data_IF_971453235198
#
_entry.id   IF_971453235198
#
_cell.length_a   1.000
_cell.length_b   1.000
_cell.length_c   1.000
_cell.angle_alpha   90.00
_cell.angle_beta   90.00
_cell.angle_gamma   90.00
#
_symmetry.space_group_name_H-M   'P 1'
#
loop_
_entity.id
_entity.type
_entity.pdbx_description
1 polymer ?
#
# COMPACT_ATOMS: atom_id res chain seq x y z
N UNK A 1 -9.88 -3.87 -0.72
CA UNK A 1 -8.43 -4.20 -0.15
C UNK A 1 -8.02 -3.26 0.98
N UNK A 2 -7.07 -3.82 2.05
CA UNK A 2 -6.87 -3.51 3.02
C UNK A 2 -5.53 -2.54 2.88
N UNK A 3 -4.99 -2.22 2.08
CA UNK A 3 -3.84 -1.29 1.33
C UNK A 3 -3.78 -1.30 0.28
N UNK A 4 -3.82 -0.47 -0.29
CA UNK A 4 -3.38 0.15 -1.93
C UNK A 4 -2.43 1.03 -1.56
N UNK A 5 -1.76 0.64 -2.51
CA UNK A 5 -0.13 1.19 -2.96
C UNK A 5 0.06 1.46 -4.54
N UNK A 6 0.92 2.68 -4.64
CA UNK A 6 1.56 3.04 -5.89
C UNK A 6 2.90 3.25 -5.44
N UNK A 7 4.03 2.43 -6.96
CA UNK A 7 5.15 2.22 -6.53
C UNK A 7 5.37 2.42 -7.84
N UNK A 8 6.24 3.87 -8.26
CA UNK A 8 6.83 4.32 -9.27
C UNK A 8 8.46 3.94 -9.46
N UNK A 9 9.08 3.09 -10.50
CA UNK A 9 10.29 3.05 -10.53
C UNK A 9 10.68 3.65 -11.98
N UNK A 10 11.94 4.60 -11.59
CA UNK A 10 12.64 4.84 -12.59
C UNK A 10 13.62 4.14 -13.15
N UNK A 11 13.17 3.71 -14.22
CA UNK A 11 14.03 2.61 -14.66
C UNK A 11 15.21 2.94 -15.61
N UNK A 12 15.76 4.01 -15.08
CA UNK A 12 17.60 4.67 -15.30
C UNK A 12 18.24 4.79 -14.22
N UNK A 13 17.04 5.20 -13.15
CA UNK A 13 18.21 4.96 -11.72
C UNK A 13 18.27 3.57 -10.96
N UNK A 14 16.58 3.35 -11.12
CA UNK A 14 16.45 2.27 -10.15
C UNK A 14 15.57 2.69 -9.14
N UNK A 15 15.69 3.82 -8.71
CA UNK A 15 15.06 4.31 -7.94
C UNK A 15 13.16 4.45 -7.57
N UNK A 16 12.63 3.72 -6.92
CA UNK A 16 12.10 3.52 -6.42
C UNK A 16 10.72 4.51 -5.42
N UNK A 17 9.96 5.55 -5.89
CA UNK A 17 9.05 5.93 -5.02
C UNK A 17 7.55 5.45 -4.67
N UNK A 18 7.05 5.24 -3.13
CA UNK A 18 6.31 4.71 -2.52
C UNK A 18 5.21 5.56 -2.33
N UNK A 19 3.96 5.46 -2.76
CA UNK A 19 2.25 6.07 -1.70
C UNK A 19 1.41 5.12 -2.14
N UNK A 20 1.35 5.24 -0.71
CA UNK A 20 -0.02 4.54 -0.01
C UNK A 20 -1.14 5.82 -0.13
N UNK A 21 -2.20 4.93 -0.99
CA UNK A 21 -3.41 5.43 -1.30
C UNK A 21 -3.94 4.92 0.29
N UNK A 22 -4.56 5.92 1.17
CA UNK A 22 -5.50 5.32 1.98
C UNK A 22 -6.80 4.70 2.00
N UNK A 23 -7.25 3.85 2.44
CA UNK A 23 -7.84 3.01 1.66
C UNK A 23 -9.44 3.61 1.83
N UNK A 24 -9.34 4.20 2.86
CA UNK A 24 -11.15 5.20 2.97
C UNK A 24 -11.18 6.27 2.34
N UNK A 25 -10.19 6.84 1.51
CA UNK A 25 -10.01 7.81 0.82
C UNK A 25 -11.68 8.36 -0.20
N UNK A 26 -11.77 9.25 0.00
CA UNK A 26 -13.32 9.42 -0.84
C UNK A 26 -12.81 10.24 -2.14
N UNK A 27 -13.42 9.07 -2.63
CA UNK A 27 -12.86 9.06 -4.68
C UNK A 27 -13.92 8.70 -5.16
N UNK A 28 -14.26 9.03 -6.78
CA UNK A 28 -14.80 7.68 -7.32
C UNK A 28 -13.93 7.03 -8.03
N UNK A 29 -15.06 5.72 -7.85
CA UNK A 29 -14.63 4.53 -7.49
C UNK A 29 -15.06 3.43 -9.50
N UNK A 30 -15.15 4.99 -9.76
CA UNK A 30 -14.77 4.66 -11.72
C UNK A 30 -16.51 4.20 -12.11
N UNK A 31 -17.61 4.32 -11.50
CA UNK A 31 -18.98 4.15 -11.76
C UNK A 31 -19.64 5.03 -11.70
N UNK A 32 -19.08 6.21 -11.57
CA UNK A 32 -19.07 7.83 -11.28
C UNK A 32 -20.45 7.98 -9.65
N UNK A 33 -19.88 6.81 -8.97
CA UNK A 33 -20.04 6.72 -7.46
C UNK A 33 -19.29 6.50 -6.62
N UNK A 34 -19.18 8.40 -5.63
CA UNK A 34 -18.07 8.63 -4.59
C UNK A 34 -18.08 7.65 -3.60
N UNK A 35 -17.38 6.44 -3.53
CA UNK A 35 -17.10 5.97 -1.91
C UNK A 35 -15.76 6.36 -1.48
N UNK A 36 -15.49 4.97 -0.23
CA UNK A 36 -13.86 4.82 0.01
C UNK A 36 -13.20 4.11 -1.40
N UNK A 37 -12.26 4.61 -1.34
CA UNK A 37 -11.34 3.82 -2.82
C UNK A 37 -11.49 2.37 -2.67
N UNK A 38 -11.02 2.09 -1.48
CA UNK A 38 -10.95 0.52 -1.24
C UNK A 38 -12.41 -0.39 -1.83
N UNK A 39 -13.48 0.61 -1.73
CA UNK A 39 -14.87 -0.12 -2.48
C UNK A 39 -14.31 -0.99 -4.48
N UNK A 40 -13.82 0.23 -4.70
CA UNK A 40 -13.14 -0.33 -6.15
C UNK A 40 -13.14 -1.62 -6.34
N UNK A 41 -11.84 -2.06 -5.41
CA UNK A 41 -11.58 -3.48 -5.76
C UNK A 41 -12.66 -4.68 -4.96
N UNK A 42 -13.43 -4.46 -4.56
CA UNK A 42 -15.08 -5.52 -4.17
C UNK A 42 -15.89 -5.36 -5.16
N UNK A 43 -15.95 -4.41 -6.08
CA UNK A 43 -16.99 -4.35 -7.42
C UNK A 43 -15.83 -4.75 -8.46
N UNK A 44 -14.64 -4.43 -8.66
CA UNK A 44 -14.01 -5.32 -9.93
C UNK A 44 -12.96 -5.34 -9.52
N UNK A 45 -12.52 -5.69 -8.90
CA UNK A 45 -11.07 -7.00 -8.83
C UNK A 45 -9.76 -5.65 -9.13
N UNK A 46 -8.58 -6.14 -9.20
CA UNK A 46 -7.77 -5.37 -8.93
C UNK A 46 -7.76 -4.27 -10.46
N UNK A 47 -8.49 -4.60 -11.68
CA UNK A 47 -8.28 -3.55 -12.89
C UNK A 47 -9.49 -2.60 -12.58
N UNK A 48 -10.71 -2.85 -11.90
CA UNK A 48 -11.28 -1.61 -11.01
C UNK A 48 -10.54 -0.58 -10.23
N UNK A 49 -9.77 -1.13 -9.66
CA UNK A 49 -8.85 -0.44 -8.28
C UNK A 49 -7.88 0.24 -9.21
N UNK A 50 -6.94 -0.10 -10.31
CA UNK A 50 -6.43 0.85 -11.29
C UNK A 50 -6.56 1.67 -11.94
N UNK A 51 -8.22 1.20 -12.59
CA UNK A 51 -9.05 1.96 -13.44
C UNK A 51 -9.49 3.14 -12.28
N UNK A 52 -9.72 3.36 -11.15
CA UNK A 52 -10.63 4.09 -10.02
C UNK A 52 -9.00 4.99 -9.71
N UNK A 53 -7.94 4.23 -9.76
CA UNK A 53 -6.67 5.17 -9.34
C UNK A 53 -5.96 5.77 -10.45
N UNK A 54 -5.97 5.76 -11.69
CA UNK A 54 -5.70 6.53 -13.08
C UNK A 54 -7.35 7.55 -13.19
N UNK A 55 -8.28 7.48 -13.48
CA UNK A 55 -9.46 8.25 -13.44
C UNK A 55 -9.09 9.44 -12.19
N UNK A 56 -8.53 8.86 -10.62
CA UNK A 56 -8.61 10.07 -9.98
C UNK A 56 -7.22 10.70 -9.89
N UNK A 57 -6.59 10.29 -10.37
CA UNK A 57 -5.14 10.86 -9.86
C UNK A 57 -3.82 10.93 -11.14
N UNK A 58 -5.06 10.98 -12.24
CA UNK A 58 -4.79 11.45 -13.74
C UNK A 58 -3.61 10.12 -14.42
N UNK A 59 -2.95 9.49 -13.50
CA UNK A 59 -2.23 7.98 -13.83
C UNK A 59 -2.49 7.28 -15.25
N UNK A 60 -1.41 6.96 -15.28
CA UNK A 60 -1.81 5.55 -16.58
C UNK A 60 -0.89 4.44 -15.66
N UNK A 61 -1.24 4.15 -14.86
CA UNK A 61 -0.89 2.58 -14.68
C UNK A 61 -1.51 1.22 -14.94
N UNK A 62 -0.68 0.97 -15.99
CA UNK A 62 -0.97 -0.63 -16.28
C UNK A 62 -0.62 -1.83 -15.89
N UNK A 63 0.47 -1.95 -14.53
CA UNK A 63 0.99 -3.32 -14.46
C UNK A 63 0.15 -3.14 -12.22
N UNK A 64 -0.24 -4.28 -11.93
CA UNK A 64 -0.92 -3.97 -10.89
C UNK A 64 -0.09 -5.78 -10.17
N UNK A 65 -0.12 -5.97 -8.82
CA UNK A 65 0.42 -6.98 -7.79
C UNK A 65 -0.78 -7.03 -6.43
N UNK A 66 -1.46 -8.26 -6.86
CA UNK A 66 -2.28 -8.55 -5.43
C UNK A 66 -1.86 -9.61 -4.64
N UNK A 67 -1.38 -9.60 -3.42
CA UNK A 67 -0.95 -10.44 -2.82
C UNK A 67 -2.02 -10.71 -1.45
N UNK A 68 -2.11 -11.53 -1.12
CA UNK A 68 -2.74 -11.78 0.36
C UNK A 68 -2.17 -11.98 1.40
N UNK A 69 -2.35 -12.37 2.41
CA UNK A 69 -2.08 -12.81 4.17
C UNK A 69 -0.75 -14.16 3.37
N UNK A 70 -1.26 -15.16 3.14
CA UNK A 70 -0.44 -16.20 2.75
C UNK A 70 0.70 -15.93 1.84
N UNK A 71 0.62 -15.00 0.87
CA UNK A 71 1.62 -15.26 -0.21
C UNK A 71 2.28 -14.07 0.57
N UNK A 72 2.14 -12.80 1.25
CA UNK A 72 3.14 -12.21 1.98
C UNK A 72 3.83 -12.57 3.04
N UNK A 73 3.07 -13.67 3.87
CA UNK A 73 4.52 -14.59 5.05
C UNK A 73 4.93 -15.31 4.04
N UNK A 74 4.35 -15.87 3.23
CA UNK A 74 5.16 -17.04 2.68
C UNK A 74 6.53 -15.95 2.10
N UNK A 75 6.44 -15.01 1.00
CA UNK A 75 7.53 -14.45 0.98
C UNK A 75 8.71 -14.04 1.59
N UNK A 76 8.14 -13.51 3.08
CA UNK A 76 9.05 -12.72 3.70
C UNK A 76 9.71 -14.19 4.49
N UNK A 77 8.89 -15.15 5.29
CA UNK A 77 9.48 -16.52 5.23
C UNK A 77 10.61 -17.23 4.41
N UNK A 78 10.22 -17.06 3.20
CA UNK A 78 11.31 -17.09 2.47
C UNK A 78 12.26 -16.73 1.69
N UNK A 79 12.74 -15.43 2.55
CA UNK A 79 13.77 -14.43 2.42
C UNK A 79 14.41 -14.74 3.89
N UNK A 80 13.66 -15.61 4.82
CA UNK A 80 14.25 -15.48 6.41
C UNK A 80 14.05 -14.66 7.52
N UNK A 81 12.65 -14.38 6.97
CA UNK A 81 12.47 -12.77 7.68
C UNK A 81 12.52 -11.49 7.77
N UNK A 82 11.85 -10.78 7.72
CA UNK A 82 12.70 -8.62 7.56
C UNK A 82 13.12 -8.37 9.31
N UNK A 83 13.53 -7.53 9.45
CA UNK A 83 14.22 -6.29 10.41
C UNK A 83 13.07 -5.36 10.91
N UNK A 84 12.13 -6.02 11.64
CA UNK A 84 11.32 -4.29 12.07
C UNK A 84 11.88 -4.19 13.57
N UNK A 85 11.71 -2.67 13.89
CA UNK A 85 11.69 -1.91 14.93
C UNK A 85 10.23 -1.80 15.89
N UNK A 86 10.59 -2.96 16.72
CA UNK A 86 8.97 -2.97 17.07
C UNK A 86 9.14 -2.57 18.68
N UNK A 87 7.80 -1.59 19.22
CA UNK A 87 7.65 -1.07 19.88
C UNK A 87 7.03 -1.49 20.83
N UNK A 88 6.80 -1.64 22.43
CA UNK A 88 6.13 -2.20 23.56
C UNK A 88 4.40 -1.92 23.37
N UNK A 89 3.89 -0.95 22.72
CA UNK A 89 2.58 -1.31 22.26
C UNK A 89 1.79 -2.13 21.18
N UNK A 90 2.83 -2.01 19.84
CA UNK A 90 3.16 -3.05 18.91
C UNK A 90 2.88 -4.85 19.25
N UNK A 91 3.61 -5.13 20.07
CA UNK A 91 3.71 -6.54 20.73
C UNK A 91 2.18 -6.98 20.79
N UNK A 92 1.39 -6.43 21.41
CA UNK A 92 0.42 -6.92 21.89
C UNK A 92 -0.22 -6.97 20.60
N UNK A 93 -0.61 -6.30 20.01
CA UNK A 93 -1.11 -6.18 18.66
C UNK A 93 -0.67 -7.12 17.68
N UNK A 94 0.58 -7.47 17.43
CA UNK A 94 1.31 -8.17 16.65
C UNK A 94 0.29 -9.60 17.08
N UNK A 95 0.61 -9.84 18.49
CA UNK A 95 0.37 -11.40 18.76
C UNK A 95 -0.97 -11.80 18.44
N UNK A 96 -2.21 -10.31 19.05
CA UNK A 96 -3.23 -10.54 19.18
C UNK A 96 -3.90 -11.09 17.34
N UNK A 97 -3.09 -10.13 16.17
CA UNK A 97 -3.72 -10.34 15.04
C UNK A 97 -2.98 -11.50 14.43
N UNK A 98 -1.60 -12.22 14.94
CA UNK A 98 -1.32 -13.46 14.52
C UNK A 98 -1.82 -14.81 14.89
N UNK A 99 -2.78 -14.26 15.74
CA UNK A 99 -4.25 -15.71 16.47
C UNK A 99 -4.98 -15.96 15.27
N UNK A 100 -5.40 -14.83 14.53
CA UNK A 100 -6.82 -14.76 13.51
C UNK A 100 -6.04 -14.95 12.12
N UNK A 101 -4.65 -14.62 12.05
CA UNK A 101 -4.03 -14.99 10.91
C UNK A 101 -3.63 -16.77 10.64
N UNK A 102 -3.31 -16.85 11.29
CA UNK A 102 -2.62 -18.33 12.00
C UNK A 102 -3.90 -19.56 11.97
N UNK A 103 -5.31 -18.82 12.26
CA UNK A 103 -6.25 -19.35 12.18
C UNK A 103 -7.06 -19.57 10.32
N UNK A 104 -6.65 -18.65 9.82
CA UNK A 104 -6.92 -18.83 8.21
C UNK A 104 -5.68 -19.23 7.74
N UNK A 105 -4.68 -19.70 8.05
CA UNK A 105 -3.57 -20.32 7.43
C UNK A 105 -3.10 -21.97 7.26
N UNK A 106 -4.28 -21.95 8.90
CA UNK A 106 -4.24 -23.32 9.65
C UNK A 106 -2.58 -23.52 10.03
N UNK A 107 -2.00 -22.69 10.45
CA UNK A 107 -0.60 -22.70 10.88
C UNK A 107 -0.49 -22.30 12.24
N UNK A 108 0.88 -23.10 13.08
CA UNK A 108 0.79 -22.41 14.75
C UNK A 108 1.70 -21.10 14.43
N UNK A 109 2.04 -20.68 15.43
CA UNK A 109 2.49 -18.99 15.59
C UNK A 109 3.24 -18.74 16.70
N UNK A 110 4.37 -18.19 16.56
CA UNK A 110 5.05 -17.55 17.55
C UNK A 110 5.35 -15.91 18.14
N UNK A 111 4.58 -15.71 19.72
CA UNK A 111 4.31 -14.82 19.96
C UNK A 111 5.76 -13.86 20.45
N UNK A 112 6.09 -12.47 19.61
CA UNK A 112 6.73 -11.64 19.54
C UNK A 112 6.59 -10.89 21.24
N UNK A 113 7.67 -11.33 21.79
CA UNK A 113 8.08 -10.94 23.44
C UNK A 113 8.76 -9.67 23.59
N UNK A 114 9.87 -9.11 22.97
CA UNK A 114 10.72 -8.15 23.24
C UNK A 114 10.48 -6.97 22.28
N UNK A 115 10.97 -5.96 22.93
CA UNK A 115 11.33 -4.71 21.92
C UNK A 115 12.01 -4.07 21.31
N UNK A 116 12.37 -3.62 20.65
CA UNK A 116 13.59 -2.59 19.24
C UNK A 116 13.34 -3.93 18.37
N UNK A 117 14.66 -3.77 17.42
CA UNK A 117 15.13 -4.29 16.29
C UNK A 117 14.67 -5.85 16.72
N UNK A 118 14.03 -6.33 16.00
CA UNK A 118 13.69 -7.75 15.64
C UNK A 118 13.64 -8.43 14.20
N UNK A 119 13.88 -9.78 14.07
CA UNK A 119 13.98 -10.85 12.94
C UNK A 119 12.50 -11.03 13.04
N UNK A 120 11.18 -10.40 12.31
CA UNK A 120 10.07 -10.86 12.23
C UNK A 120 9.73 -12.02 11.22
N UNK A 121 9.14 -13.33 11.89
CA UNK A 121 8.48 -14.02 10.82
C UNK A 121 7.98 -13.61 9.55
N UNK A 122 7.25 -14.54 8.87
CA UNK A 122 6.47 -13.91 7.64
C UNK A 122 4.81 -13.64 8.64
N UNK A 123 4.32 -14.14 9.07
CA UNK A 123 3.12 -14.45 10.35
C UNK A 123 3.00 -13.26 11.10
N UNK A 124 4.34 -12.82 11.62
CA UNK A 124 4.60 -11.64 12.59
C UNK A 124 4.37 -10.32 11.74
N UNK A 125 5.16 -10.33 10.82
CA UNK A 125 5.16 -9.32 9.78
C UNK A 125 3.89 -8.93 9.15
N UNK A 126 3.00 -9.74 9.29
CA UNK A 126 2.09 -9.66 8.27
C UNK A 126 0.91 -9.40 9.00
N UNK A 127 0.96 -9.93 10.66
CA UNK A 127 0.24 -9.14 11.63
C UNK A 127 0.71 -7.72 12.02
N UNK A 128 1.96 -7.22 11.58
CA UNK A 128 2.41 -5.74 12.29
C UNK A 128 1.78 -4.75 10.97
N UNK A 129 1.74 -5.17 9.72
CA UNK A 129 1.15 -4.83 8.89
C UNK A 129 -0.46 -4.49 9.13
N UNK A 130 -1.15 -5.02 9.79
CA UNK A 130 -2.48 -4.73 10.15
C UNK A 130 -2.83 -4.26 11.34
N UNK A 131 -1.68 -3.65 12.04
CA UNK A 131 -2.08 -3.29 13.43
C UNK A 131 -2.71 -1.80 13.01
N UNK A 132 -3.97 -1.48 14.02
CA UNK A 132 -5.04 0.21 13.66
C UNK A 132 -4.80 0.37 14.75
N UNK A 133 -5.00 -0.17 16.38
CA UNK A 133 -5.68 0.48 17.40
C UNK A 133 -4.47 1.22 18.10
N UNK A 134 -3.24 1.90 17.29
CA UNK A 134 -2.53 2.77 17.61
C UNK A 134 -2.53 3.89 17.26
N UNK A 135 -2.07 4.81 18.31
CA UNK A 135 -1.72 6.22 17.85
C UNK A 135 -1.57 6.66 16.21
N UNK A 136 -2.78 7.03 15.64
CA UNK A 136 -1.93 7.70 14.42
C UNK A 136 -3.14 6.33 13.67
N UNK A 137 -3.97 5.51 13.93
CA UNK A 137 -4.94 4.79 13.19
C UNK A 137 -4.29 3.89 12.07
N UNK A 138 -5.13 4.60 10.97
CA UNK A 138 -4.90 3.68 9.64
C UNK A 138 -3.79 4.59 8.83
N UNK A 139 -3.16 6.01 9.10
CA UNK A 139 -2.21 6.51 8.85
C UNK A 139 -1.06 5.67 8.99
N UNK A 140 -0.75 5.36 10.11
CA UNK A 140 0.43 4.16 10.67
C UNK A 140 0.29 3.24 10.47
N UNK A 141 -0.86 2.43 10.24
CA UNK A 141 -1.46 1.15 9.14
C UNK A 141 0.03 1.17 7.98
N UNK A 142 -1.12 2.33 7.27
CA UNK A 142 0.08 2.62 5.78
C UNK A 142 1.65 2.88 5.87
N UNK A 143 2.00 3.79 6.98
CA UNK A 143 3.13 3.59 7.24
C UNK A 143 4.22 2.43 7.56
N UNK A 144 3.54 1.35 8.43
CA UNK A 144 3.81 -0.03 8.82
C UNK A 144 4.01 -1.02 7.50
N UNK A 145 3.17 -0.82 6.92
CA UNK A 145 3.20 -1.66 5.41
C UNK A 145 4.21 -1.04 4.18
N UNK A 146 4.52 0.36 4.44
CA UNK A 146 6.04 0.39 3.59
C UNK A 146 6.99 0.39 3.95
N UNK A 147 7.08 0.20 5.50
CA UNK A 147 8.41 -0.04 6.83
C UNK A 147 8.46 -1.73 6.32
N UNK A 148 7.55 -2.56 6.06
CA UNK A 148 7.73 -4.20 5.81
C UNK A 148 8.18 -3.87 4.54
N UNK A 149 7.46 -3.23 3.07
CA UNK A 149 7.98 -3.63 1.79
C UNK A 149 9.55 -2.96 1.86
N UNK A 150 10.16 -1.93 2.35
CA UNK A 150 11.71 -1.47 2.65
C UNK A 150 12.46 -2.64 3.20
N UNK A 151 12.09 -3.44 4.62
CA UNK A 151 12.03 -4.65 4.57
C UNK A 151 12.33 -5.55 4.18
N UNK A 152 11.36 -6.04 3.58
CA UNK A 152 11.33 -7.05 2.54
C UNK A 152 12.51 -6.74 0.58
N UNK A 153 12.47 -5.16 1.07
CA UNK A 153 13.76 -5.12 -0.37
C UNK A 153 14.88 -5.13 0.61
N UNK A 154 15.34 -4.62 1.46
CA UNK A 154 16.31 -5.05 1.90
C UNK A 154 17.27 -6.48 2.51
N UNK A 155 16.08 -7.66 2.72
CA UNK A 155 16.23 -9.10 2.75
C UNK A 155 16.48 -9.31 1.24
N UNK A 156 15.85 -9.12 0.49
CA UNK A 156 15.79 -9.35 -0.95
C UNK A 156 17.07 -8.73 -1.44
N UNK A 157 17.74 -7.86 -1.76
CA UNK A 157 19.02 -7.16 -2.19
C UNK A 157 19.63 -8.46 -1.44
N UNK A 158 19.94 -9.03 -0.24
CA UNK A 158 20.78 -9.83 0.84
C UNK A 158 21.03 -11.70 -0.35
N UNK A 159 19.48 -11.87 -0.65
CA UNK A 159 19.18 -12.91 -1.04
C UNK A 159 19.99 -13.16 -2.59
N UNK A 160 20.68 -14.41 -2.79
CA UNK A 160 21.06 -14.88 -4.13
C UNK A 160 19.93 -15.12 -5.16
N UNK A 161 20.09 -15.21 -6.55
CA UNK A 161 18.92 -15.50 -7.45
C UNK A 161 18.36 -16.82 -7.28
N UNK A 162 18.99 -17.94 -6.84
CA UNK A 162 18.46 -19.11 -6.33
C UNK A 162 17.50 -18.73 -5.44
N UNK A 163 17.62 -18.40 -4.26
CA UNK A 163 16.67 -18.09 -3.59
C UNK A 163 15.69 -16.87 -4.27
N UNK A 164 15.84 -16.15 -4.74
CA UNK A 164 14.77 -14.81 -5.02
C UNK A 164 13.50 -16.12 -5.80
N UNK A 165 14.39 -16.65 -6.72
CA UNK A 165 13.81 -17.61 -7.75
C UNK A 165 12.57 -18.93 -6.93
N UNK A 166 13.11 -19.08 -5.97
CA UNK A 166 12.59 -20.04 -5.15
C UNK A 166 11.27 -19.53 -4.26
N UNK A 167 11.44 -18.60 -3.92
CA UNK A 167 10.94 -17.65 -2.97
C UNK A 167 9.61 -17.50 -4.13
N UNK A 168 10.15 -16.79 -5.52
CA UNK A 168 8.91 -16.38 -6.66
C UNK A 168 7.88 -18.01 -6.64
N UNK A 169 8.49 -18.71 -7.12
CA UNK A 169 8.00 -20.08 -7.15
C UNK A 169 6.82 -20.54 -6.22
N UNK A 170 6.87 -20.26 -5.01
CA UNK A 170 6.67 -20.10 -4.00
C UNK A 170 5.29 -20.14 -3.79
N UNK A 171 5.22 -18.77 -4.63
CA UNK A 171 4.39 -17.96 -4.12
C UNK A 171 3.19 -17.16 -5.26
N UNK A 172 3.88 -17.95 -6.25
CA UNK A 172 3.06 -17.20 -8.04
C UNK A 172 1.69 -17.77 -8.03
N UNK A 173 1.19 -18.94 -7.02
CA UNK A 173 0.03 -19.32 -7.16
C UNK A 173 -1.14 -18.06 -6.20
N UNK A 174 0.23 -17.77 -4.79
CA UNK A 174 -0.82 -16.81 -4.16
C UNK A 174 -1.03 -15.39 -4.29
N UNK A 175 -0.09 -15.13 -5.66
CA UNK A 175 -0.19 -13.70 -6.32
C UNK A 175 -1.19 -13.32 -7.19
N UNK A 176 -2.26 -12.48 -7.88
CA UNK A 176 -2.67 -11.92 -8.91
C UNK A 176 -2.19 -10.56 -9.37
N UNK A 177 -1.24 -10.87 -10.42
CA UNK A 177 -0.80 -10.03 -11.42
C UNK A 177 -1.21 -10.18 -12.58
N UNK A 178 -0.95 -8.36 -13.31
CA UNK A 178 -0.79 -8.67 -14.73
C UNK A 178 0.84 -8.52 -15.44
N UNK A 179 1.52 -8.37 -14.29
CA UNK A 179 3.31 -8.82 -14.85
C UNK A 179 3.03 -10.23 -15.15
N UNK A 180 3.72 -10.25 -16.38
CA UNK A 180 4.35 -11.95 -17.35
C UNK A 180 5.57 -12.70 -16.57
N UNK A 181 5.41 -13.62 -16.22
CA UNK A 181 7.36 -14.35 -15.73
C UNK A 181 8.05 -13.85 -16.34
N UNK A 182 8.22 -13.20 -17.94
CA UNK A 182 9.30 -12.47 -17.55
C UNK A 182 9.71 -11.03 -17.29
N UNK A 183 8.57 -10.45 -17.17
CA UNK A 183 8.67 -8.99 -16.53
C UNK A 183 9.46 -9.30 -14.61
N UNK A 184 8.95 -10.14 -14.29
CA UNK A 184 9.03 -10.60 -12.88
C UNK A 184 10.50 -11.29 -12.82
N UNK A 185 11.19 -12.40 -13.96
CA UNK A 185 12.40 -12.78 -13.91
C UNK A 185 13.36 -11.19 -14.23
N UNK A 186 12.91 -10.33 -14.83
CA UNK A 186 14.14 -9.24 -15.11
C UNK A 186 14.07 -8.04 -13.92
N UNK A 187 12.87 -8.00 -13.82
CA UNK A 187 13.39 -7.13 -11.94
C UNK A 187 14.20 -8.23 -11.15
N UNK A 188 13.54 -9.37 -10.83
CA UNK A 188 14.08 -10.44 -9.79
C UNK A 188 16.04 -9.87 -10.37
N UNK A 189 16.03 -10.75 -11.26
CA UNK A 189 17.65 -10.22 -11.72
C UNK A 189 18.17 -9.43 -12.04
N UNK A 190 17.12 -8.16 -11.37
CA UNK A 190 18.14 -6.70 -11.36
C UNK A 190 17.69 -5.83 -9.75
N UNK A 191 17.37 -6.87 -9.07
CA UNK A 191 16.87 -6.58 -7.60
C UNK A 191 17.99 -5.53 -7.17
N UNK A 192 18.94 -6.03 -7.19
CA UNK A 192 20.19 -4.96 -6.44
C UNK A 192 20.32 -3.60 -6.80
N UNK A 193 19.80 -2.99 -8.35
CA UNK A 193 19.74 -2.38 -8.86
C UNK A 193 18.62 -1.20 -7.98
N UNK A 194 17.64 -1.89 -7.90
CA UNK A 194 16.22 -0.98 -7.36
C UNK A 194 16.36 -0.45 -6.16
N UNK A 195 15.72 0.71 -5.49
CA UNK A 195 16.36 0.85 -3.92
C UNK A 195 14.41 1.93 -4.09
N UNK A 196 14.09 1.74 -2.64
CA UNK A 196 12.93 2.70 -2.48
C UNK A 196 13.50 3.50 -1.88
N UNK A 197 13.71 4.63 -2.73
CA UNK A 197 14.35 6.44 -1.81
C UNK A 197 13.70 7.42 -1.31
N UNK A 198 12.12 7.29 -1.50
CA UNK A 198 10.75 7.92 -0.87
C UNK A 198 9.94 7.26 -0.80
N UNK A 199 9.01 7.77 0.22
CA UNK A 199 7.94 7.25 0.62
C UNK A 199 6.47 8.41 0.65
N UNK A 200 5.59 8.10 0.83
CA UNK A 200 4.53 9.16 1.03
C UNK A 200 3.33 8.78 1.20
N UNK A 201 2.36 9.65 1.85
CA UNK A 201 0.42 8.63 1.69
C UNK A 201 -0.21 9.94 0.91
N UNK A 202 -1.01 9.22 0.18
CA UNK A 202 -2.28 10.09 -0.37
C UNK A 202 -3.81 9.56 0.34
N UNK A 203 -4.16 11.03 0.47
CA UNK A 203 -3.90 12.62 0.11
C UNK A 203 -3.09 12.42 1.06
N UNK A 204 -2.27 13.93 0.77
CA UNK A 204 -0.72 14.67 1.45
C UNK A 204 -1.45 15.08 2.74
N UNK A 205 -0.54 15.06 3.94
CA UNK A 205 -0.93 15.47 5.44
C UNK A 205 -1.48 16.52 5.77
N UNK A 206 -0.90 17.44 4.87
CA UNK A 206 -1.49 18.92 4.83
C UNK A 206 -2.89 19.46 4.27
N UNK A 207 -3.19 18.80 3.26
CA UNK A 207 -4.15 18.34 1.99
C UNK A 207 -5.43 17.58 2.48
N UNK A 208 -5.27 16.94 3.55
CA UNK A 208 -6.31 15.92 4.15
C UNK A 208 -6.96 16.58 5.46
N UNK A 209 -8.33 16.23 5.28
CA UNK A 209 -9.39 15.77 6.77
C UNK A 209 -9.65 14.41 6.95
N UNK A 210 -10.86 14.02 8.03
CA UNK A 210 -11.66 13.07 8.14
C UNK A 210 -12.36 13.45 8.52
N UNK A 211 -13.67 12.81 8.29
CA UNK A 211 -15.17 13.45 8.25
C UNK A 211 -15.92 11.70 8.58
N UNK A 212 -17.43 11.96 9.01
CA UNK A 212 -18.22 10.87 8.79
C UNK A 212 -19.21 11.39 7.79
N UNK A 213 -19.15 10.76 6.80
CA UNK A 213 -20.12 10.88 4.99
C UNK A 213 -21.03 9.93 5.13
N UNK A 214 -22.00 9.86 6.00
CA UNK A 214 -23.42 9.54 6.09
C UNK A 214 -23.20 7.90 5.90
N UNK A 215 -23.61 7.40 5.25
CA UNK A 215 -24.06 6.01 5.25
C UNK A 215 -22.37 5.13 5.00
N UNK A 216 -21.51 6.32 4.65
CA UNK A 216 -20.28 5.55 4.53
C UNK A 216 -18.89 5.02 5.20
N UNK A 217 -19.91 5.64 6.49
CA UNK A 217 -18.89 6.48 7.81
C UNK A 217 -17.74 7.03 7.81
N UNK A 218 -16.43 6.43 8.34
CA UNK A 218 -15.45 7.84 8.47
C UNK A 218 -14.85 7.73 7.31
N UNK A 219 -14.34 8.75 6.57
CA UNK A 219 -13.59 8.68 5.42
C UNK A 219 -12.08 9.75 5.53
N UNK A 220 -11.23 9.36 4.54
CA UNK A 220 -10.31 10.12 4.14
C UNK A 220 -10.81 11.11 3.00
N UNK A 221 -10.47 12.74 3.76
CA UNK A 221 -11.06 13.62 2.69
C UNK A 221 -10.20 14.09 2.02
N UNK A 222 -9.44 14.30 0.46
CA UNK A 222 -8.98 15.10 -0.07
C UNK A 222 -9.42 16.64 -0.07
N UNK A 223 -9.05 17.48 0.81
CA UNK A 223 -9.76 18.80 0.93
C UNK A 223 -9.71 19.65 -0.27
N UNK A 224 -8.49 19.34 -0.95
CA UNK A 224 -9.06 19.93 -2.67
C UNK A 224 -8.12 18.30 -3.36
N UNK A 225 -8.56 17.81 -4.32
CA UNK A 225 -8.16 16.72 -5.22
C UNK A 225 -7.24 17.27 -6.06
N UNK A 226 -7.42 18.34 -6.57
CA UNK A 226 -6.40 18.91 -7.48
C UNK A 226 -4.94 18.84 -7.37
N UNK A 227 -5.21 19.98 -5.90
CA UNK A 227 -3.91 20.17 -5.06
C UNK A 227 -2.84 18.80 -4.51
N UNK A 228 -3.88 17.78 -4.53
CA UNK A 228 -3.39 16.42 -3.62
C UNK A 228 -2.72 15.95 -5.35
N UNK A 229 -3.30 15.87 -6.29
CA UNK A 229 -3.41 15.19 -7.49
C UNK A 229 -1.12 16.04 -7.87
N UNK A 230 -1.47 17.26 -8.07
CA UNK A 230 -0.29 17.67 -8.84
C UNK A 230 0.65 17.39 -7.53
N UNK A 231 0.69 17.56 -6.52
CA UNK A 231 1.75 17.31 -5.12
C UNK A 231 2.44 15.67 -5.98
N UNK A 232 1.07 14.93 -5.69
CA UNK A 232 1.08 13.83 -6.37
C UNK A 232 2.66 13.41 -7.64
N UNK A 233 2.03 14.05 -8.73
CA UNK A 233 3.14 14.12 -9.78
C UNK A 233 4.70 14.65 -9.56
N UNK A 234 4.46 15.57 -8.51
CA UNK A 234 5.83 16.29 -8.26
C UNK A 234 6.75 14.92 -7.23
N UNK A 235 5.50 14.52 -6.47
CA UNK A 235 6.71 13.51 -5.73
C UNK A 235 6.84 12.37 -6.39
N UNK A 236 6.49 11.68 -7.06
CA UNK A 236 6.38 10.17 -8.27
C UNK A 236 7.37 10.78 -9.25
N UNK A 237 6.81 11.71 -10.38
CA UNK A 237 8.02 12.17 -11.25
C UNK A 237 8.82 13.64 -11.23
N UNK A 238 8.84 14.09 -10.19
CA UNK A 238 9.86 14.95 -10.15
C UNK A 238 9.21 16.59 -11.05
N UNK A 239 8.25 15.73 -11.21
CA UNK A 239 6.78 16.87 -12.12
C UNK A 239 6.70 18.72 -11.37
N UNK A 240 7.28 19.26 -11.73
CA UNK A 240 6.62 20.75 -10.66
C UNK A 240 5.54 21.43 -11.85
N UNK A 241 5.54 21.37 -13.14
CA UNK A 241 4.85 21.85 -13.86
C UNK A 241 3.60 21.40 -14.34
N UNK A 242 3.31 20.11 -13.78
CA UNK A 242 2.08 19.24 -13.90
C UNK A 242 0.55 19.71 -13.91
N UNK A 243 -0.27 20.05 -14.55
CA UNK A 243 -1.27 20.75 -14.74
C UNK A 243 -2.14 19.49 -14.63
N UNK A 244 -3.61 19.22 -13.37
CA UNK A 244 -4.29 18.23 -13.82
C UNK A 244 -5.32 17.98 -15.09
N UNK A 245 -5.57 17.81 -15.78
CA UNK A 245 -6.91 17.22 -16.29
C UNK A 245 -8.60 17.97 -15.90
N UNK A 246 -9.26 18.30 -17.29
CA UNK A 246 -10.67 18.62 -16.93
C UNK A 246 -11.38 17.34 -15.57
N UNK A 247 -10.77 16.06 -15.93
CA UNK A 247 -11.62 15.07 -15.21
C UNK A 247 -11.07 15.03 -13.98
N UNK A 248 -10.11 15.62 -13.64
CA UNK A 248 -9.76 15.35 -11.97
C UNK A 248 -10.31 16.91 -11.49
N UNK A 249 -10.61 18.01 -12.12
CA UNK A 249 -11.29 19.30 -12.00
C UNK A 249 -12.77 18.83 -11.70
N UNK A 250 -13.19 18.45 -12.06
CA UNK A 250 -14.56 17.99 -12.46
C UNK A 250 -15.09 17.21 -10.83
N UNK A 251 -14.14 15.99 -10.71
CA UNK A 251 -13.91 15.03 -9.50
C UNK A 251 -13.54 15.96 -8.03
N UNK A 252 -12.81 16.63 -8.67
CA UNK A 252 -12.35 17.75 -6.78
C UNK A 252 -13.27 18.56 -6.76
N UNK A 253 -14.23 19.37 -7.57
CA UNK A 253 -15.48 20.23 -7.31
C UNK A 253 -16.57 19.19 -6.69
N UNK A 254 -16.39 17.86 -7.17
CA UNK A 254 -17.65 16.99 -6.69
C UNK A 254 -17.55 16.72 -5.33
N UNK A 255 -16.28 15.88 -4.81
CA UNK A 255 -15.64 15.57 -3.48
C UNK A 255 -15.94 16.66 -2.75
N UNK A 256 -15.49 17.98 -3.11
CA UNK A 256 -15.39 19.38 -2.06
C UNK A 256 -17.20 19.45 -1.99
N UNK A 257 -17.98 19.46 -3.05
CA UNK A 257 -19.34 19.78 -2.76
C UNK A 257 -20.06 18.37 -1.50
N UNK A 258 -19.38 17.10 -1.61
CA UNK A 258 -19.75 16.41 -1.37
C UNK A 258 -19.29 15.79 0.41
N UNK A 259 -18.18 16.95 0.32
CA UNK A 259 -17.26 16.43 1.72
C UNK A 259 -17.65 17.53 2.63
N UNK A 260 -18.06 19.15 1.91
CA UNK A 260 -17.31 20.00 3.00
C UNK A 260 -18.71 20.26 4.02
N UNK A 261 -19.64 19.66 4.14
CA UNK A 261 -20.57 19.57 5.22
C UNK A 261 -19.75 18.63 6.88
N UNK A 262 -19.13 17.67 6.55
CA UNK A 262 -18.73 16.81 7.24
C UNK A 262 -16.82 16.84 7.50
N UNK A 263 -16.04 17.67 7.06
CA UNK A 263 -14.75 17.80 7.28
C UNK A 263 -14.74 18.53 8.64
N UNK A 264 -13.75 17.92 9.70
CA UNK A 264 -13.14 18.33 10.89
C UNK A 264 -12.54 20.00 10.70
N UNK A 265 -13.32 21.11 10.74
CA UNK A 265 -12.49 22.68 10.58
C UNK A 265 -12.14 22.61 12.12
#
# INVERSE_FOLDING_TARGET
SDSIMIASINMDTGDIKLVSVYRDTYLNIGTDSYQKCNSAYSYGGAEQAVKMLNMNLDMDITNFVTVGYKGLSEVIDGLGGVYIDVDSEEIKHINNYQIGIAEVLKCDYTPVTETGMQLLNGLQATAYCRIRYTAGNDFKRAARQREVIQAIEDQAKKADYATLSKVFNSVIDDIYTSLDSKDILDLLSNISNYRIVDEGGFPEETMRDTGNIGAKGSCVIPVNLESNVVWLHQFLFDDASYSVTSNVKEYSNKIESDTSPYMNK
#
